data_IF_239496115694
#
_entry.id   IF_239496115694
#
_cell.length_a   1.000
_cell.length_b   1.000
_cell.length_c   1.000
_cell.angle_alpha   90.00
_cell.angle_beta   90.00
_cell.angle_gamma   90.00
#
_symmetry.space_group_name_H-M   'P 1'
#
loop_
_entity.id
_entity.type
_entity.pdbx_description
1 polymer ?
#
# COMPACT_ATOMS: atom_id res chain seq x y z
N UNK A 1 -13.40 17.22 27.28
CA UNK A 1 -13.42 15.87 27.06
C UNK A 1 -13.30 15.86 25.51
N UNK A 2 -11.93 15.47 24.80
CA UNK A 2 -12.30 14.83 23.48
C UNK A 2 -13.14 14.18 22.95
N UNK A 3 -13.91 14.03 21.70
CA UNK A 3 -15.27 13.27 21.48
C UNK A 3 -14.47 11.66 21.29
N UNK A 4 -14.90 11.11 21.46
CA UNK A 4 -14.61 9.51 20.92
C UNK A 4 -14.10 9.35 19.54
N UNK A 5 -15.09 10.51 18.44
CA UNK A 5 -14.80 10.04 17.05
C UNK A 5 -12.91 11.05 16.54
N UNK A 6 -13.18 12.24 17.62
CA UNK A 6 -11.36 12.57 17.56
C UNK A 6 -10.56 11.83 17.83
N UNK A 7 -10.90 10.86 19.11
CA UNK A 7 -9.67 9.86 19.29
C UNK A 7 -9.17 8.95 18.56
N UNK A 8 -10.56 8.48 17.85
CA UNK A 8 -10.72 7.32 17.06
C UNK A 8 -10.05 8.12 15.70
N UNK A 9 -10.24 8.66 15.27
CA UNK A 9 -9.35 9.74 14.01
C UNK A 9 -7.81 9.79 14.08
N UNK A 10 -7.63 10.32 14.86
CA UNK A 10 -5.79 10.19 15.31
C UNK A 10 -5.65 9.62 15.70
N UNK A 11 -5.98 8.39 16.28
CA UNK A 11 -5.47 6.86 16.65
C UNK A 11 -5.07 6.70 15.46
N UNK A 12 -6.21 6.29 14.61
CA UNK A 12 -6.44 5.92 12.81
C UNK A 12 -4.91 6.61 12.10
N UNK A 13 -4.90 7.93 11.89
CA UNK A 13 -3.80 8.19 11.35
C UNK A 13 -2.45 8.29 12.14
N UNK A 14 -2.16 8.29 13.04
CA UNK A 14 -0.70 7.86 13.85
C UNK A 14 -0.19 6.53 13.75
N UNK A 15 -1.82 5.81 13.72
CA UNK A 15 -1.28 4.13 13.21
C UNK A 15 -0.85 4.50 11.66
N UNK A 16 -1.85 4.88 10.81
CA UNK A 16 -1.08 4.71 9.65
C UNK A 16 -0.05 5.22 8.80
N UNK A 17 0.42 6.31 9.58
CA UNK A 17 1.75 7.00 9.28
C UNK A 17 2.95 6.47 9.81
N UNK A 18 2.61 5.93 11.33
CA UNK A 18 3.19 4.47 11.83
C UNK A 18 3.55 3.21 10.88
N UNK A 19 2.61 2.67 10.63
CA UNK A 19 3.12 1.43 9.10
C UNK A 19 3.52 2.25 8.00
N UNK A 20 3.64 3.06 7.45
CA UNK A 20 3.91 4.07 6.10
C UNK A 20 5.46 3.83 6.46
N UNK A 21 5.71 4.62 7.92
CA UNK A 21 7.16 4.94 8.03
C UNK A 21 7.51 3.52 8.47
N UNK A 22 7.11 2.34 9.13
CA UNK A 22 7.97 1.06 8.73
C UNK A 22 7.87 0.83 7.35
N UNK A 23 6.99 0.80 6.58
CA UNK A 23 7.00 0.44 5.18
C UNK A 23 8.17 1.15 4.59
N UNK A 24 8.27 2.29 4.50
CA UNK A 24 9.10 2.79 4.29
C UNK A 24 10.74 3.06 4.43
N UNK A 25 10.77 2.63 5.87
CA UNK A 25 12.23 1.91 6.69
C UNK A 25 12.83 0.92 6.05
N UNK A 26 11.60 -0.36 5.99
CA UNK A 26 11.97 -1.71 5.47
C UNK A 26 12.00 -1.69 4.50
N UNK A 27 11.81 -1.03 2.97
CA UNK A 27 11.89 -1.28 1.66
C UNK A 27 13.19 -1.49 1.49
N UNK A 28 13.70 -2.72 0.71
CA UNK A 28 14.78 -2.83 -0.24
C UNK A 28 14.72 -2.39 -1.45
N UNK A 29 15.75 -1.63 -1.69
CA UNK A 29 15.70 -0.76 -3.20
C UNK A 29 15.93 -1.82 -4.63
N UNK A 30 16.39 -3.33 -4.02
CA UNK A 30 16.31 -4.13 -4.99
C UNK A 30 15.04 -4.79 -5.30
N UNK A 31 13.91 -4.49 -4.17
CA UNK A 31 12.21 -4.86 -4.54
C UNK A 31 11.51 -3.81 -5.57
N UNK A 32 10.58 -4.65 -6.09
CA UNK A 32 9.92 -3.43 -7.35
C UNK A 32 8.98 -3.09 -6.93
N UNK A 33 8.93 -1.54 -7.38
CA UNK A 33 8.34 -1.10 -6.55
C UNK A 33 6.73 -1.02 -6.82
N UNK A 34 6.13 -1.17 -5.33
CA UNK A 34 4.46 -1.20 -5.30
C UNK A 34 3.78 -1.34 -6.13
N UNK A 35 3.49 -2.14 -6.83
CA UNK A 35 2.01 -2.07 -8.03
C UNK A 35 1.22 -0.97 -7.73
N UNK A 36 0.34 -0.77 -6.84
CA UNK A 36 -0.92 -0.36 -6.21
C UNK A 36 -0.03 0.80 -5.20
N UNK A 37 0.17 1.81 -5.59
CA UNK A 37 -0.74 3.62 -5.58
C UNK A 37 0.11 3.79 -4.60
N UNK A 38 0.33 5.07 -5.39
CA UNK A 38 0.57 6.50 -4.33
C UNK A 38 0.29 7.19 -2.68
N UNK A 39 -0.62 5.52 -2.05
CA UNK A 39 -1.46 5.41 -0.72
C UNK A 39 -0.70 4.03 -0.42
N UNK A 40 0.49 3.54 -0.16
CA UNK A 40 0.10 2.05 0.92
C UNK A 40 -0.86 1.72 1.74
N UNK A 41 -1.10 0.62 1.52
CA UNK A 41 -1.80 -0.40 1.87
C UNK A 41 -3.41 -0.32 1.58
N UNK A 42 -3.53 1.37 2.04
CA UNK A 42 -4.93 1.68 0.92
C UNK A 42 -5.27 1.26 -0.33
N UNK A 43 -4.54 1.56 -1.62
CA UNK A 43 -4.50 1.98 -3.34
C UNK A 43 -4.57 0.29 -2.85
N UNK A 44 -3.80 -0.94 -2.62
CA UNK A 44 -3.58 -2.60 -2.98
C UNK A 44 -5.24 -2.99 -2.87
N UNK A 45 -5.94 -2.07 -1.60
CA UNK A 45 -6.96 -2.68 -1.51
C UNK A 45 -8.72 -2.24 -2.04
N UNK A 46 -8.35 -0.82 -2.71
CA UNK A 46 -9.29 -0.33 -3.66
C UNK A 46 -8.68 -1.28 -4.73
N UNK A 47 -7.99 -1.56 -5.51
CA UNK A 47 -7.77 -2.31 -6.60
C UNK A 47 -8.32 -3.78 -6.33
N UNK A 48 -8.07 -4.27 -5.58
CA UNK A 48 -9.09 -5.99 -4.67
C UNK A 48 -10.03 -5.76 -5.28
N UNK A 49 -10.50 -4.63 -4.41
CA UNK A 49 -12.01 -4.87 -4.48
C UNK A 49 -12.98 -4.11 -5.59
N UNK A 50 -12.54 -3.42 -6.47
CA UNK A 50 -12.70 -2.51 -7.14
C UNK A 50 -11.95 -3.83 -9.13
N UNK A 51 -11.03 -4.40 -9.13
CA UNK A 51 -10.96 -5.06 -9.78
C UNK A 51 -10.73 -6.52 -9.85
N UNK A 52 -10.81 -7.07 -8.59
CA UNK A 52 -10.56 -8.72 -8.25
C UNK A 52 -9.58 -9.09 -9.21
N UNK A 53 -9.61 -10.19 -10.13
CA UNK A 53 -8.70 -11.24 -10.71
C UNK A 53 -8.17 -10.40 -11.19
N UNK A 54 -8.31 -9.23 -12.16
CA UNK A 54 -7.88 -8.40 -13.26
C UNK A 54 -6.45 -7.53 -12.13
N UNK A 55 -6.76 -7.35 -10.91
CA UNK A 55 -5.70 -6.43 -10.08
C UNK A 55 -4.63 -7.55 -10.45
N UNK A 56 -5.00 -8.93 -9.81
CA UNK A 56 -3.46 -9.98 -9.50
C UNK A 56 -3.04 -10.37 -10.77
N UNK A 57 -3.48 -10.14 -11.92
CA UNK A 57 -3.01 -10.17 -13.49
C UNK A 57 -2.00 -9.00 -13.29
N UNK A 58 -2.57 -7.92 -13.00
CA UNK A 58 -1.80 -6.71 -13.42
C UNK A 58 -0.69 -6.37 -12.74
N UNK A 59 -0.96 -6.81 -11.39
CA UNK A 59 0.58 -7.19 -10.53
C UNK A 59 1.97 -8.07 -10.88
N UNK A 60 1.07 -9.31 -11.35
CA UNK A 60 2.01 -10.50 -11.81
C UNK A 60 2.71 -9.29 -13.17
N UNK A 61 2.32 -9.31 -13.87
CA UNK A 61 2.41 -8.12 -15.10
C UNK A 61 3.36 -7.10 -15.10
N UNK A 62 3.43 -6.57 -13.95
CA UNK A 62 4.59 -5.74 -13.64
C UNK A 62 5.73 -6.00 -12.78
N UNK A 63 5.60 -7.08 -12.03
CA UNK A 63 6.35 -7.60 -11.06
C UNK A 63 7.66 -8.78 -12.51
N UNK A 64 7.10 -9.20 -13.28
CA UNK A 64 7.56 -10.14 -14.49
C UNK A 64 8.17 -9.15 -15.22
N UNK A 65 7.42 -7.83 -15.57
CA UNK A 65 8.23 -6.73 -16.70
C UNK A 65 9.68 -6.28 -16.00
N UNK A 66 9.08 -6.11 -14.84
CA UNK A 66 10.67 -5.60 -13.84
C UNK A 66 11.42 -6.64 -13.57
N UNK A 67 11.66 -7.75 -13.66
CA UNK A 67 12.02 -9.20 -13.76
C UNK A 67 12.60 -9.11 -14.27
N UNK A 68 12.55 -8.62 -16.09
CA UNK A 68 13.09 -8.98 -16.86
C UNK A 68 14.07 -7.38 -17.33
N UNK A 69 13.96 -6.70 -16.40
CA UNK A 69 14.78 -5.17 -16.90
C UNK A 69 15.89 -4.97 -15.91
N UNK A 70 16.12 -6.03 -15.33
CA UNK A 70 17.70 -6.40 -14.83
C UNK A 70 18.57 -7.35 -15.08
#
# INVERSE_FOLDING_TARGET
MPSQIVVFLVGAAATYAFLWALAYLNHDPREPSPVAGSIPFISPLFGLTTEKESFYLRMRQEISLKEDAF
#
